data_IF_419845423338
#
_entry.id   IF_419845423338
#
_cell.length_a   1.000
_cell.length_b   1.000
_cell.length_c   1.000
_cell.angle_alpha   90.00
_cell.angle_beta   90.00
_cell.angle_gamma   90.00
#
_symmetry.space_group_name_H-M   'P 1'
#
loop_
_entity.id
_entity.type
_entity.pdbx_description
1 polymer ?
#
# COMPACT_ATOMS: atom_id res chain seq x y z
N UNK A 1 34.87 -10.18 -9.84
CA UNK A 1 35.10 -11.15 -10.03
C UNK A 1 35.66 -12.36 -9.54
N UNK A 2 36.03 -12.32 -7.90
CA UNK A 2 36.15 -13.17 -7.54
C UNK A 2 34.68 -14.20 -6.34
N UNK A 3 33.51 -13.19 -7.02
CA UNK A 3 32.44 -14.04 -6.04
C UNK A 3 31.48 -14.74 -7.13
N UNK A 4 32.21 -14.63 -8.73
CA UNK A 4 31.82 -15.16 -10.13
C UNK A 4 32.76 -16.72 -10.15
N UNK A 5 33.61 -16.35 -9.52
CA UNK A 5 35.01 -17.53 -9.70
C UNK A 5 34.61 -18.60 -8.59
N UNK A 6 34.14 -17.59 -7.21
CA UNK A 6 33.80 -18.96 -6.34
C UNK A 6 32.03 -19.61 -6.44
N UNK A 7 31.49 -18.95 -7.19
CA UNK A 7 30.50 -19.64 -7.69
C UNK A 7 30.67 -20.86 -8.66
N UNK A 8 31.37 -20.39 -9.33
CA UNK A 8 32.09 -21.47 -10.78
C UNK A 8 32.64 -22.13 -10.06
N UNK A 9 33.12 -22.45 -8.95
CA UNK A 9 34.36 -23.25 -8.36
C UNK A 9 32.62 -23.94 -7.55
N UNK A 10 32.28 -23.81 -6.68
CA UNK A 10 31.38 -24.42 -6.25
C UNK A 10 30.41 -25.37 -7.02
N UNK A 11 29.60 -24.60 -8.07
CA UNK A 11 29.21 -25.45 -9.45
C UNK A 11 29.70 -26.42 -10.04
N UNK A 12 31.60 -26.34 -10.03
CA UNK A 12 32.19 -27.38 -10.65
C UNK A 12 32.13 -28.36 -9.76
N UNK A 13 32.57 -28.19 -8.23
CA UNK A 13 32.51 -28.94 -7.19
C UNK A 13 31.47 -30.37 -6.79
N UNK A 14 29.98 -29.36 -7.34
CA UNK A 14 29.21 -30.59 -7.43
C UNK A 14 28.78 -31.40 -8.52
N UNK A 15 29.96 -31.90 -9.24
CA UNK A 15 29.33 -33.11 -9.63
C UNK A 15 29.40 -34.86 -9.25
N UNK A 16 28.06 -35.16 -9.21
CA UNK A 16 26.99 -35.88 -8.91
C UNK A 16 26.95 -36.52 -7.72
N UNK A 17 26.16 -36.25 -6.61
CA UNK A 17 25.88 -37.08 -5.67
C UNK A 17 26.32 -36.91 -3.98
N UNK A 18 26.36 -35.70 -3.64
CA UNK A 18 26.55 -35.61 -2.37
C UNK A 18 25.11 -34.80 -1.76
N UNK A 19 24.55 -35.95 -0.92
CA UNK A 19 23.29 -35.89 -0.58
C UNK A 19 23.19 -34.75 0.43
N UNK A 20 22.16 -33.31 0.38
CA UNK A 20 22.76 -32.48 1.16
C UNK A 20 22.26 -32.78 2.38
N UNK A 21 21.88 -33.68 3.22
CA UNK A 21 21.28 -34.47 3.88
C UNK A 21 22.98 -35.30 4.78
N UNK A 22 23.63 -35.45 3.80
CA UNK A 22 25.09 -36.06 4.17
C UNK A 22 25.74 -34.54 4.90
N UNK A 23 26.09 -33.80 4.03
CA UNK A 23 26.62 -32.45 4.50
C UNK A 23 25.98 -31.99 5.71
N UNK A 24 24.91 -31.90 5.96
CA UNK A 24 24.32 -31.42 6.99
C UNK A 24 24.28 -32.15 8.44
N UNK A 25 24.55 -33.73 8.25
CA UNK A 25 24.78 -34.68 8.70
C UNK A 25 26.34 -34.47 9.55
N UNK A 26 27.09 -34.22 8.31
CA UNK A 26 28.88 -34.73 9.16
C UNK A 26 28.96 -33.16 9.68
N UNK A 27 28.25 -31.78 8.95
CA UNK A 27 28.69 -30.64 10.02
C UNK A 27 28.08 -30.53 11.28
N UNK A 28 26.99 -31.20 11.68
CA UNK A 28 26.24 -31.42 12.76
C UNK A 28 27.04 -32.36 13.32
N UNK A 29 27.57 -33.33 13.25
CA UNK A 29 28.65 -34.52 14.11
C UNK A 29 29.62 -34.21 14.91
N UNK A 30 30.56 -32.65 14.41
CA UNK A 30 31.57 -32.22 14.62
C UNK A 30 31.90 -30.65 14.35
N UNK A 31 30.81 -30.17 15.12
CA UNK A 31 30.36 -28.91 15.72
C UNK A 31 31.49 -27.86 15.79
N UNK A 32 32.66 -28.46 16.72
CA UNK A 32 34.07 -27.56 16.88
C UNK A 32 34.73 -27.57 16.26
N UNK A 33 35.13 -28.64 14.99
CA UNK A 33 36.13 -28.53 14.27
C UNK A 33 35.59 -27.46 13.02
N UNK A 34 34.45 -27.13 12.56
CA UNK A 34 34.13 -25.94 11.92
C UNK A 34 33.35 -25.17 12.35
N UNK A 35 33.66 -24.56 13.39
CA UNK A 35 33.22 -23.26 13.83
C UNK A 35 33.52 -21.90 13.10
N UNK A 36 35.16 -21.70 12.85
CA UNK A 36 35.63 -20.90 12.04
C UNK A 36 35.01 -20.42 10.63
N UNK A 37 34.20 -21.86 9.83
CA UNK A 37 33.97 -22.07 8.63
C UNK A 37 32.56 -21.49 8.38
N UNK A 38 32.04 -21.43 9.61
CA UNK A 38 30.35 -21.59 9.76
C UNK A 38 30.36 -20.41 10.03
N UNK A 39 31.10 -19.55 10.90
CA UNK A 39 31.34 -17.72 11.07
C UNK A 39 31.68 -17.55 9.75
N UNK A 40 32.51 -17.74 8.61
CA UNK A 40 32.66 -16.98 7.29
C UNK A 40 31.53 -17.78 6.66
N UNK A 41 30.35 -18.74 6.63
CA UNK A 41 29.71 -19.11 5.98
C UNK A 41 28.32 -18.49 6.42
N UNK A 42 28.27 -17.94 7.70
CA UNK A 42 26.90 -16.76 8.41
C UNK A 42 27.31 -16.07 7.36
N UNK A 43 28.77 -15.16 7.67
CA UNK A 43 29.36 -13.80 6.94
C UNK A 43 28.24 -13.83 5.24
N UNK A 44 28.66 -14.82 4.88
CA UNK A 44 28.64 -15.23 3.29
C UNK A 44 27.16 -15.26 3.25
N UNK A 45 26.25 -16.03 3.81
CA UNK A 45 24.66 -16.34 3.94
C UNK A 45 24.27 -14.69 4.10
N UNK A 46 24.66 -14.48 5.34
CA UNK A 46 24.04 -12.89 5.23
C UNK A 46 24.43 -11.79 4.51
N UNK A 47 25.60 -11.41 3.86
CA UNK A 47 25.51 -10.69 2.79
C UNK A 47 24.90 -11.03 1.33
N UNK A 48 24.45 -12.62 1.08
CA UNK A 48 23.42 -12.95 0.18
C UNK A 48 22.17 -13.08 0.62
N UNK A 49 21.54 -12.57 1.49
CA UNK A 49 19.97 -12.08 1.72
C UNK A 49 20.11 -11.04 2.45
N UNK A 50 20.60 -9.94 2.32
CA UNK A 50 20.32 -8.97 3.47
C UNK A 50 20.28 -7.47 2.52
N UNK A 51 20.40 -7.35 1.50
CA UNK A 51 21.04 -5.72 1.07
C UNK A 51 20.65 -5.92 -1.03
N UNK A 52 19.52 -6.93 -0.73
CA UNK A 52 19.52 -6.37 -2.53
C UNK A 52 17.95 -5.94 -2.52
N UNK A 53 18.42 -4.70 -2.56
CA UNK A 53 16.99 -3.97 -3.10
C UNK A 53 17.17 -4.35 -4.80
N UNK A 54 16.24 -4.98 -5.29
CA UNK A 54 16.41 -5.42 -6.87
C UNK A 54 15.74 -4.54 -7.46
N UNK A 55 16.81 -3.19 -8.33
CA UNK A 55 16.35 -2.75 -9.52
C UNK A 55 16.93 -3.61 -10.29
N UNK A 56 16.27 -4.51 -11.30
CA UNK A 56 17.10 -4.84 -12.56
C UNK A 56 18.14 -6.02 -12.45
N UNK A 57 18.22 -6.88 -11.10
CA UNK A 57 19.42 -7.80 -11.68
C UNK A 57 20.74 -7.33 -10.73
N UNK A 58 20.83 -5.78 -9.94
CA UNK A 58 22.27 -6.00 -9.31
C UNK A 58 21.65 -5.40 -8.16
N UNK A 59 23.02 -5.93 -7.26
CA UNK A 59 22.96 -5.56 -5.71
C UNK A 59 23.74 -4.21 -6.18
N UNK A 60 22.73 -3.59 -5.73
CA UNK A 60 23.45 -1.96 -4.85
C UNK A 60 23.69 -1.73 -3.52
N UNK A 61 25.07 -1.63 -2.78
CA UNK A 61 25.17 -1.50 -1.76
C UNK A 61 25.05 -0.52 -1.16
N UNK A 62 23.97 -0.06 -0.40
CA UNK A 62 23.71 1.04 0.12
C UNK A 62 24.98 1.83 1.14
N UNK A 63 26.07 1.19 1.13
CA UNK A 63 27.07 1.90 1.78
C UNK A 63 28.53 1.93 1.10
N UNK A 64 28.56 1.71 0.03
CA UNK A 64 29.10 2.28 -1.47
C UNK A 64 28.69 3.99 -1.77
N UNK A 65 29.01 5.03 -1.24
CA UNK A 65 29.14 5.99 -1.80
C UNK A 65 29.60 6.18 -3.29
N UNK A 66 28.83 5.38 -3.72
CA UNK A 66 29.13 5.65 -5.50
C UNK A 66 28.58 7.45 -5.38
N UNK A 67 30.00 7.67 -6.89
CA UNK A 67 29.62 9.02 -6.98
C UNK A 67 29.16 9.41 -8.27
N UNK A 68 28.17 10.47 -8.53
CA UNK A 68 27.28 10.19 -9.40
C UNK A 68 27.91 9.39 -11.17
N UNK A 69 29.14 10.35 -11.06
CA UNK A 69 29.81 9.78 -12.40
C UNK A 69 30.14 8.38 -12.60
N UNK A 70 30.23 7.83 -11.73
CA UNK A 70 30.18 6.11 -12.03
C UNK A 70 28.86 5.29 -12.14
N UNK A 71 27.68 6.20 -11.43
CA UNK A 71 26.54 5.73 -12.17
C UNK A 71 25.92 6.02 -13.07
N UNK A 72 26.26 6.98 -13.87
CA UNK A 72 26.64 7.64 -15.40
C UNK A 72 27.40 6.40 -16.33
N UNK A 73 28.63 6.42 -15.74
CA UNK A 73 29.22 5.23 -16.70
C UNK A 73 28.52 3.89 -16.49
N UNK A 74 27.85 3.28 -15.70
CA UNK A 74 27.09 1.98 -15.67
C UNK A 74 26.11 1.81 -17.07
N UNK A 75 25.63 2.76 -17.78
CA UNK A 75 24.78 2.48 -18.42
C UNK A 75 25.58 2.05 -19.90
N UNK A 76 26.69 3.16 -20.09
CA UNK A 76 27.66 3.09 -21.00
C UNK A 76 28.39 1.66 -21.18
N UNK A 77 28.92 1.38 -19.88
CA UNK A 77 29.27 -0.26 -19.88
C UNK A 77 28.26 -1.38 -20.30
N UNK A 78 27.05 -0.94 -19.73
CA UNK A 78 26.38 -2.28 -20.23
C UNK A 78 25.88 -1.80 -21.79
N UNK A 79 25.89 -0.92 -22.50
CA UNK A 79 25.40 -0.83 -23.97
C UNK A 79 26.46 -1.62 -24.55
N UNK A 80 27.83 -1.27 -23.84
CA UNK A 80 29.30 -1.84 -24.84
C UNK A 80 29.47 -2.96 -24.55
N UNK A 81 28.92 -4.08 -23.28
CA UNK A 81 28.77 -5.12 -23.20
C UNK A 81 27.36 -5.74 -24.09
N UNK A 82 26.30 -4.97 -24.32
CA UNK A 82 25.13 -5.50 -25.00
C UNK A 82 25.34 -5.76 -26.96
N UNK A 83 25.65 -4.36 -26.93
CA UNK A 83 26.43 -3.96 -28.97
C UNK A 83 27.90 -4.84 -28.83
N UNK A 84 28.44 -5.27 -28.36
CA UNK A 84 30.26 -5.74 -28.11
C UNK A 84 31.16 -4.92 -28.84
N UNK A 85 31.57 -5.03 -29.69
CA UNK A 85 32.92 -3.87 -30.14
C UNK A 85 32.58 -2.93 -31.08
N UNK A 86 31.16 -3.51 -31.89
CA UNK A 86 30.72 -2.38 -32.43
C UNK A 86 30.59 -1.15 -32.42
N UNK A 87 30.59 -0.66 -31.54
CA UNK A 87 30.79 1.35 -31.23
C UNK A 87 32.22 1.55 -30.08
N UNK A 88 33.23 1.68 -30.97
CA UNK A 88 34.67 1.72 -29.94
C UNK A 88 34.05 2.99 -28.92
N UNK A 89 33.57 3.45 -28.40
CA UNK A 89 32.77 4.41 -28.11
C UNK A 89 33.82 4.64 -26.60
N UNK A 90 34.64 5.58 -26.79
CA UNK A 90 35.53 5.90 -25.70
C UNK A 90 34.74 6.79 -24.82
N UNK A 91 34.70 6.69 -23.47
CA UNK A 91 33.72 7.12 -22.49
C UNK A 91 34.49 9.04 -22.84
N UNK A 92 33.75 9.62 -22.76
CA UNK A 92 33.96 11.40 -23.04
C UNK A 92 33.18 11.49 -22.14
N UNK A 93 33.65 12.98 -21.09
CA UNK A 93 32.71 13.82 -20.61
C UNK A 93 31.32 14.40 -20.72
N UNK A 94 31.56 14.77 -22.39
CA UNK A 94 30.10 15.16 -23.16
C UNK A 94 28.99 13.78 -22.85
N UNK A 95 29.51 12.74 -22.90
CA UNK A 95 28.88 11.10 -22.88
C UNK A 95 28.03 10.92 -21.43
N UNK A 96 29.06 11.20 -20.53
CA UNK A 96 29.06 11.05 -19.17
C UNK A 96 27.80 12.29 -18.78
N UNK A 97 28.20 13.06 -19.05
CA UNK A 97 27.12 14.77 -18.34
C UNK A 97 25.78 14.32 -19.28
N UNK A 98 25.52 13.68 -20.61
CA UNK A 98 24.50 14.28 -21.36
C UNK A 98 23.63 12.94 -20.51
N UNK A 99 24.28 11.35 -20.20
CA UNK A 99 23.47 10.65 -19.44
C UNK A 99 23.39 10.98 -17.69
N UNK A 100 23.88 11.46 -17.04
CA UNK A 100 23.70 11.84 -15.90
C UNK A 100 22.15 12.81 -15.90
N UNK A 101 22.60 14.06 -16.97
CA UNK A 101 21.56 14.75 -17.34
C UNK A 101 20.50 14.27 -17.70
N UNK A 102 20.09 13.41 -18.55
CA UNK A 102 18.94 12.17 -18.80
C UNK A 102 18.54 11.59 -17.38
N UNK A 103 19.40 10.56 -16.55
CA UNK A 103 18.56 10.49 -15.31
C UNK A 103 18.09 11.26 -14.52
N UNK A 104 19.06 12.53 -14.65
CA UNK A 104 18.28 13.54 -13.47
C UNK A 104 16.48 13.97 -13.68
N UNK A 105 16.49 13.97 -15.15
CA UNK A 105 15.17 14.49 -15.33
C UNK A 105 14.53 13.03 -15.33
N UNK A 106 14.87 12.10 -15.77
CA UNK A 106 14.27 10.73 -15.32
C UNK A 106 13.62 10.59 -13.78
N UNK A 107 14.74 10.88 -13.23
CA UNK A 107 14.41 10.56 -11.20
C UNK A 107 13.13 11.82 -11.08
N UNK A 108 13.58 12.93 -11.58
CA UNK A 108 12.62 14.38 -11.53
C UNK A 108 11.41 14.15 -12.04
N UNK A 109 10.91 13.56 -12.86
CA UNK A 109 10.06 12.97 -13.24
C UNK A 109 8.90 11.74 -12.76
N UNK A 110 9.73 10.92 -11.79
CA UNK A 110 9.10 9.38 -11.03
C UNK A 110 8.88 10.60 -10.26
N UNK A 111 9.87 11.33 -9.49
CA UNK A 111 8.82 12.02 -8.09
C UNK A 111 7.84 12.45 -8.39
N UNK A 112 7.91 13.31 -9.25
CA UNK A 112 6.64 14.43 -9.71
C UNK A 112 5.44 13.54 -9.77
N UNK A 113 5.94 12.42 -10.75
CA UNK A 113 4.43 11.55 -10.56
C UNK A 113 3.86 10.79 -9.50
N UNK A 114 4.91 10.57 -8.40
CA UNK A 114 4.71 9.73 -7.07
C UNK A 114 3.94 10.86 -6.34
N UNK A 115 4.48 12.27 -6.48
CA UNK A 115 4.06 13.59 -5.91
C UNK A 115 2.40 13.17 -6.31
N UNK A 116 2.31 13.37 -7.46
CA UNK A 116 1.03 13.60 -7.89
C UNK A 116 -0.29 12.55 -8.24
N UNK A 117 0.84 11.29 -7.56
CA UNK A 117 -0.49 10.17 -6.92
C UNK A 117 -0.71 10.17 -5.97
N UNK A 118 -0.07 10.61 -4.67
CA UNK A 118 -0.07 11.24 -3.47
C UNK A 118 -0.97 12.30 -3.18
N UNK A 119 -1.01 13.73 -3.99
CA UNK A 119 -2.09 14.16 -4.05
C UNK A 119 -2.93 14.33 -4.47
N UNK A 120 -3.51 13.12 -5.44
CA UNK A 120 -4.39 12.66 -6.44
C UNK A 120 -5.40 11.70 -5.17
N UNK A 121 -4.32 11.00 -4.82
CA UNK A 121 -5.09 10.04 -3.63
C UNK A 121 -5.73 10.58 -2.13
N UNK A 122 -5.10 11.37 -2.48
CA UNK A 122 -5.44 12.65 -0.74
C UNK A 122 -6.68 13.58 -1.18
N UNK A 123 -7.03 14.10 -2.45
CA UNK A 123 -8.02 14.44 -3.02
C UNK A 123 -9.14 13.44 -3.30
N UNK A 124 -8.69 12.70 -3.35
CA UNK A 124 -9.94 11.30 -4.03
C UNK A 124 -10.43 10.92 -2.78
N UNK A 125 -9.68 10.69 -1.50
CA UNK A 125 -10.23 10.96 -0.07
C UNK A 125 -11.37 11.70 0.31
N UNK A 126 -10.55 12.77 0.36
CA UNK A 126 -11.09 13.71 0.60
C UNK A 126 -12.68 14.02 0.00
N UNK A 127 -12.60 13.44 -1.39
CA UNK A 127 -14.03 13.84 -2.38
C UNK A 127 -15.16 12.69 -2.18
N UNK A 128 -14.47 11.47 -1.61
CA UNK A 128 -15.53 10.39 -1.16
C UNK A 128 -16.29 10.78 0.13
N UNK A 129 -14.91 11.09 1.24
CA UNK A 129 -15.49 11.29 2.06
C UNK A 129 -16.41 12.34 2.47
N UNK A 130 -16.50 13.74 1.40
CA UNK A 130 -17.73 14.73 1.10
C UNK A 130 -18.48 14.31 1.23
N UNK A 131 -18.35 13.22 -0.62
CA UNK A 131 -19.55 12.44 -1.01
C UNK A 131 -20.50 11.21 -0.03
N UNK A 132 -20.08 10.76 0.80
CA UNK A 132 -20.82 9.87 1.89
C UNK A 132 -21.23 11.20 3.09
N UNK A 133 -20.75 12.74 3.56
CA UNK A 133 -21.73 13.11 4.49
C UNK A 133 -22.77 13.79 3.72
N UNK A 134 -23.01 14.37 2.44
CA UNK A 134 -23.76 14.65 1.79
C UNK A 134 -24.75 13.33 1.36
N UNK A 135 -24.72 12.05 1.20
CA UNK A 135 -25.74 11.12 0.97
C UNK A 135 -25.92 10.64 2.74
N UNK A 136 -25.49 10.78 3.82
CA UNK A 136 -25.71 10.86 5.15
C UNK A 136 -26.58 12.05 5.26
N UNK A 137 -26.85 13.25 4.83
CA UNK A 137 -27.14 14.47 5.18
C UNK A 137 -28.43 14.17 4.20
N UNK A 138 -28.87 13.97 2.91
CA UNK A 138 -29.68 13.56 2.37
C UNK A 138 -31.09 12.39 2.71
N UNK A 139 -30.22 11.36 3.50
CA UNK A 139 -30.81 10.14 3.90
C UNK A 139 -31.53 10.86 5.77
N UNK A 140 -30.50 11.43 5.99
CA UNK A 140 -31.23 12.35 7.50
C UNK A 140 -32.66 13.15 7.12
N UNK A 141 -32.56 13.97 5.72
CA UNK A 141 -33.37 14.85 5.69
C UNK A 141 -34.48 14.07 5.49
N UNK A 142 -34.59 12.91 4.41
CA UNK A 142 -35.60 11.73 4.37
C UNK A 142 -36.24 11.07 5.45
N UNK A 143 -35.90 10.89 6.53
CA UNK A 143 -36.01 10.47 8.06
C UNK A 143 -36.67 11.63 8.49
N UNK A 144 -36.64 12.96 8.89
CA UNK A 144 -37.00 13.79 9.62
C UNK A 144 -38.66 14.01 8.53
N UNK A 145 -38.75 13.92 7.62
CA UNK A 145 -39.62 14.09 6.96
C UNK A 145 -40.53 12.67 6.94
N UNK A 146 -40.33 11.61 7.03
CA UNK A 146 -41.33 10.39 7.30
C UNK A 146 -41.67 10.56 8.29
N UNK A 147 -40.86 10.78 9.48
CA UNK A 147 -41.00 11.20 10.77
C UNK A 147 -42.47 12.08 11.12
N UNK A 148 -42.30 13.14 10.49
CA UNK A 148 -43.15 14.45 10.21
C UNK A 148 -44.29 13.82 9.67
N UNK A 149 -44.19 13.41 8.70
CA UNK A 149 -45.49 12.30 8.09
C UNK A 149 -46.37 11.57 8.66
N UNK A 150 -45.57 10.67 9.97
CA UNK A 150 -46.16 9.46 10.24
C UNK A 150 -46.71 10.10 11.70
N UNK A 151 -46.05 11.22 12.12
CA UNK A 151 -46.76 12.02 13.39
C UNK A 151 -47.90 12.75 13.02
N UNK A 152 -47.86 13.53 12.14
CA UNK A 152 -49.14 14.17 11.34
C UNK A 152 -50.59 12.93 11.04
N UNK A 153 -49.81 11.80 10.75
CA UNK A 153 -51.03 10.65 10.70
C UNK A 153 -51.57 9.65 11.71
N UNK A 154 -50.40 10.14 12.90
CA UNK A 154 -51.12 9.47 14.13
C UNK A 154 -52.20 10.50 14.84
N UNK A 155 -51.72 11.54 13.75
CA UNK A 155 -52.97 12.78 14.84
C UNK A 155 -54.73 12.39 14.56
N UNK A 156 -54.82 12.32 13.21
CA UNK A 156 -55.95 12.22 12.49
C UNK A 156 -56.97 10.69 13.12
N UNK A 157 -56.54 9.31 13.07
CA UNK A 157 -56.61 8.53 13.80
C UNK A 157 -57.19 8.79 15.63
N UNK A 158 -55.82 9.29 16.57
CA UNK A 158 -56.27 9.91 17.81
C UNK A 158 -57.08 10.67 18.05
N UNK A 159 -57.47 11.95 16.87
CA UNK A 159 -58.65 12.50 17.48
C UNK A 159 -60.25 11.83 17.42
N UNK A 160 -60.33 10.60 16.21
CA UNK A 160 -61.62 10.48 15.95
C UNK A 160 -61.56 9.13 17.02
N UNK A 161 -60.72 8.56 17.87
CA UNK A 161 -60.67 7.45 18.55
C UNK A 161 -61.35 7.82 19.81
N UNK A 162 -60.90 9.60 20.35
CA UNK A 162 -61.43 10.24 21.05
C UNK A 162 -62.76 10.51 21.26
N UNK A 163 -63.32 11.47 20.00
CA UNK A 163 -64.41 11.40 19.86
C UNK A 163 -65.79 10.23 19.27
N UNK A 164 -65.13 8.76 19.22
CA UNK A 164 -66.21 7.48 19.15
C UNK A 164 -66.18 6.73 19.91
N UNK A 165 -64.49 6.82 21.00
CA UNK A 165 -64.68 5.88 21.93
C UNK A 165 -64.36 4.55 21.00
N UNK A 166 -63.70 4.48 20.19
CA UNK A 166 -63.21 3.70 19.23
C UNK A 166 -61.77 2.46 19.62
N UNK A 167 -61.41 1.78 20.49
CA UNK A 167 -60.15 1.26 20.36
C UNK A 167 -59.23 1.24 19.08
N UNK A 168 -59.94 0.58 18.09
CA UNK A 168 -59.48 -0.19 16.94
C UNK A 168 -58.49 0.98 16.20
N UNK A 169 -59.37 3.05 16.43
CA UNK A 169 -58.51 3.76 15.96
C UNK A 169 -57.07 4.34 16.72
N UNK A 170 -57.34 4.15 17.87
CA UNK A 170 -56.25 4.02 18.93
C UNK A 170 -55.02 3.22 18.81
N UNK A 171 -55.43 1.34 18.47
CA UNK A 171 -54.34 0.71 17.83
C UNK A 171 -53.79 1.02 17.35
N UNK A 172 -54.33 1.76 15.87
CA UNK A 172 -53.45 2.37 14.64
C UNK A 172 -52.98 3.18 14.98
N UNK A 173 -53.36 4.59 15.82
CA UNK A 173 -52.15 5.60 15.85
C UNK A 173 -51.21 5.14 17.00
N UNK A 174 -51.18 4.51 17.48
CA UNK A 174 -50.18 3.78 18.58
C UNK A 174 -49.04 2.91 17.49
N UNK A 175 -49.26 2.46 16.61
CA UNK A 175 -48.69 1.67 15.31
C UNK A 175 -47.71 2.88 14.56
N UNK A 176 -48.41 4.29 14.49
CA UNK A 176 -47.57 5.11 13.68
C UNK A 176 -46.79 5.81 14.37
N UNK A 177 -47.25 5.54 15.80
CA UNK A 177 -46.05 6.64 16.98
C UNK A 177 -44.99 5.39 16.90
N UNK A 178 -45.24 3.89 16.86
CA UNK A 178 -44.29 3.33 17.24
C UNK A 178 -43.40 3.36 16.02
N UNK A 179 -43.94 3.18 14.96
CA UNK A 179 -42.84 3.56 13.55
C UNK A 179 -41.93 4.78 13.59
N UNK A 180 -42.78 5.68 14.02
CA UNK A 180 -41.90 7.03 14.44
C UNK A 180 -40.81 7.36 15.47
N UNK A 181 -41.04 6.36 16.56
CA UNK A 181 -39.77 6.30 17.53
C UNK A 181 -38.95 5.05 16.45
N UNK A 182 -39.15 4.29 15.70
CA UNK A 182 -37.87 3.39 15.06
C UNK A 182 -37.59 3.88 14.27
N UNK A 183 -37.80 5.24 13.30
CA UNK A 183 -37.52 5.82 12.53
C UNK A 183 -36.68 7.03 13.16
N UNK A 184 -37.06 7.75 14.50
CA UNK A 184 -35.94 8.30 15.26
C UNK A 184 -35.04 8.02 15.92
N UNK A 185 -34.69 6.34 15.96
CA UNK A 185 -33.68 5.85 16.47
C UNK A 185 -32.61 6.05 15.08
N UNK A 186 -33.03 5.41 14.54
CA UNK A 186 -32.53 5.43 12.80
C UNK A 186 -32.01 6.80 12.64
N UNK A 187 -33.04 7.86 12.60
CA UNK A 187 -32.05 8.97 12.61
C UNK A 187 -30.79 9.54 13.53
N UNK A 188 -31.15 9.46 14.65
CA UNK A 188 -29.84 9.64 15.61
C UNK A 188 -28.93 8.84 15.56
N UNK A 189 -29.02 7.41 14.71
CA UNK A 189 -27.60 6.47 14.42
C UNK A 189 -27.28 7.18 13.45
N UNK A 190 -28.09 7.46 12.04
CA UNK A 190 -27.53 8.75 11.03
C UNK A 190 -26.63 9.63 11.81
N UNK A 191 -27.19 10.57 12.50
CA UNK A 191 -26.70 11.89 12.96
C UNK A 191 -25.46 11.94 13.96
N UNK A 192 -25.13 10.57 14.58
CA UNK A 192 -23.82 9.98 15.31
C UNK A 192 -22.84 9.74 13.66
N UNK A 193 -23.22 9.13 12.64
CA UNK A 193 -22.30 8.74 11.69
C UNK A 193 -21.70 10.16 11.21
N UNK A 194 -22.87 11.25 11.07
CA UNK A 194 -22.26 12.50 9.92
C UNK A 194 -21.36 13.09 11.17
N UNK A 195 -21.57 13.07 12.45
CA UNK A 195 -20.93 14.32 13.28
C UNK A 195 -19.44 13.37 13.17
N UNK A 196 -19.18 11.86 13.79
CA UNK A 196 -17.94 11.00 13.64
C UNK A 196 -17.51 11.29 12.15
N UNK A 197 -17.84 11.42 10.49
CA UNK A 197 -17.14 12.03 9.64
C UNK A 197 -16.55 13.56 9.86
N UNK A 198 -18.08 14.39 10.40
CA UNK A 198 -17.23 16.01 10.67
C UNK A 198 -16.06 15.81 11.28
N UNK A 199 -15.87 15.10 12.54
CA UNK A 199 -14.82 15.52 12.90
C UNK A 199 -13.43 14.33 12.29
N UNK A 200 -13.72 13.21 11.62
CA UNK A 200 -12.45 13.12 10.57
C UNK A 200 -12.13 14.00 9.41
N UNK A 201 -12.82 15.08 9.11
CA UNK A 201 -12.52 15.77 8.06
C UNK A 201 -12.15 16.89 8.56
N UNK A 202 -11.44 16.86 10.20
CA UNK A 202 -10.95 18.35 10.90
C UNK A 202 -9.92 17.71 10.50
N UNK A 203 -9.19 16.74 10.70
CA UNK A 203 -8.07 15.93 11.33
C UNK A 203 -7.31 15.38 9.72
N UNK A 204 -8.11 15.61 8.50
CA UNK A 204 -7.58 15.16 7.13
C UNK A 204 -7.39 16.52 6.11
#
# INVERSE_FOLDING_TARGET
MLFQYILQLLTRLTLKSLDWTLFFMITAQNLHAYDKIWHVMKIIMTFSHGQASMERGFSVNRYMLVEESYIAQRPIAYTKSLYGNVLDLTINKEITGFISSARRRYMLNLERKQKEKMSSDASNKRKLLFDEIEVLKSKRHCLENDISSLEKESESPSVKAEEKEDMSLFIKSNSFRKAAKERNAELTDVEKQINMKLELRKFS
#
